data_IF_780093498797
#
_entry.id   IF_780093498797
#
_cell.length_a   1.000
_cell.length_b   1.000
_cell.length_c   1.000
_cell.angle_alpha   90.00
_cell.angle_beta   90.00
_cell.angle_gamma   90.00
#
_symmetry.space_group_name_H-M   'P 1'
#
loop_
_entity.id
_entity.type
_entity.pdbx_description
1 polymer ?
#
# COMPACT_ATOMS: atom_id res chain seq x y z
N UNK A 1 6.08 -4.86 24.84
CA UNK A 1 6.48 -4.05 23.91
C UNK A 1 5.16 -3.63 23.11
N UNK A 2 4.70 -2.59 22.94
CA UNK A 2 3.65 -2.04 21.87
C UNK A 2 4.70 -0.98 21.14
N UNK A 3 4.82 -1.28 19.69
CA UNK A 3 5.55 -0.71 18.24
C UNK A 3 4.47 0.32 17.79
N UNK A 4 4.97 1.90 18.26
CA UNK A 4 3.60 2.40 17.49
C UNK A 4 4.93 3.02 15.99
N UNK A 5 3.66 1.83 15.30
CA UNK A 5 4.10 2.02 13.44
C UNK A 5 2.86 3.11 12.53
N UNK A 6 3.65 3.68 11.70
CA UNK A 6 2.76 4.66 10.93
C UNK A 6 1.42 4.65 10.21
N UNK A 7 0.38 5.22 10.42
CA UNK A 7 -1.16 4.18 9.46
C UNK A 7 -0.97 3.74 8.30
N UNK A 8 0.36 3.76 7.31
CA UNK A 8 0.61 3.44 6.36
C UNK A 8 1.63 1.97 5.99
N UNK A 9 1.89 2.00 7.62
CA UNK A 9 2.51 0.80 7.53
C UNK A 9 2.13 -0.75 8.24
N UNK A 10 1.88 -1.57 7.27
CA UNK A 10 1.42 -3.03 7.20
C UNK A 10 2.42 -3.66 7.74
N UNK A 11 2.94 -4.01 8.64
CA UNK A 11 3.52 -5.40 8.84
C UNK A 11 3.11 -6.52 9.60
N UNK A 12 3.01 -7.77 9.11
CA UNK A 12 2.77 -8.57 9.73
C UNK A 12 4.08 -8.67 10.82
N UNK A 13 3.68 -8.35 11.92
CA UNK A 13 4.35 -8.71 12.92
C UNK A 13 4.14 -10.20 13.73
N UNK A 14 5.23 -10.95 13.10
CA UNK A 14 5.16 -12.50 13.10
C UNK A 14 6.12 -12.63 14.23
N UNK A 15 6.18 -12.21 15.30
CA UNK A 15 7.12 -12.41 16.23
C UNK A 15 6.54 -13.89 17.19
N UNK A 16 7.04 -14.90 17.12
CA UNK A 16 6.66 -15.94 18.13
C UNK A 16 6.66 -15.27 19.74
N UNK A 17 6.04 -15.39 20.93
CA UNK A 17 6.40 -14.51 22.19
C UNK A 17 7.00 -15.51 22.90
N UNK A 18 6.68 -16.92 22.88
CA UNK A 18 7.12 -17.83 23.07
C UNK A 18 8.44 -18.24 22.55
N UNK A 19 9.45 -18.05 22.13
CA UNK A 19 10.54 -17.53 21.35
C UNK A 19 11.59 -16.61 22.10
N UNK A 20 10.81 -15.66 22.97
CA UNK A 20 11.71 -14.74 23.46
C UNK A 20 11.79 -15.70 24.62
N UNK A 21 13.61 -14.93 25.27
CA UNK A 21 14.25 -15.67 26.34
C UNK A 21 13.19 -14.78 27.54
N UNK A 22 13.12 -15.29 28.84
CA UNK A 22 13.06 -14.18 29.92
C UNK A 22 13.70 -12.90 29.91
N UNK A 23 13.36 -12.11 30.21
CA UNK A 23 13.74 -10.64 30.41
C UNK A 23 14.61 -11.19 31.79
N UNK A 24 15.87 -10.77 31.98
CA UNK A 24 16.33 -10.47 33.27
C UNK A 24 17.63 -9.12 33.36
N UNK A 25 17.06 -8.51 34.45
CA UNK A 25 17.72 -7.48 34.87
C UNK A 25 19.47 -7.13 34.66
N UNK A 26 20.61 -6.76 34.00
CA UNK A 26 21.69 -7.32 34.19
C UNK A 26 22.56 -6.12 35.00
N UNK A 27 22.54 -6.86 36.67
CA UNK A 27 22.86 -6.01 37.86
C UNK A 27 24.01 -5.98 37.49
N UNK A 28 24.88 -6.36 36.26
CA UNK A 28 26.66 -5.66 36.61
C UNK A 28 26.82 -4.80 35.47
N UNK A 29 25.70 -4.42 34.46
CA UNK A 29 25.58 -3.32 33.52
C UNK A 29 24.34 -3.22 33.07
N UNK A 30 23.30 -2.54 33.70
CA UNK A 30 22.74 -2.00 33.60
C UNK A 30 22.24 -1.13 32.22
N UNK A 31 23.21 -0.63 31.43
CA UNK A 31 23.39 0.10 30.22
C UNK A 31 22.89 -1.05 28.95
N UNK A 32 23.49 -2.01 29.23
CA UNK A 32 23.77 -3.47 28.45
C UNK A 32 22.15 -3.70 28.09
N UNK A 33 21.33 -3.88 29.22
CA UNK A 33 19.64 -3.75 28.81
C UNK A 33 19.03 -3.18 28.14
N UNK A 34 19.42 -1.91 27.53
CA UNK A 34 18.99 -0.37 26.83
C UNK A 34 19.04 -1.20 25.13
N UNK A 35 17.64 -1.11 24.40
CA UNK A 35 17.59 -1.92 23.18
C UNK A 35 18.69 -0.68 22.89
N UNK A 36 19.62 -0.39 22.17
CA UNK A 36 20.21 0.00 20.82
C UNK A 36 19.86 -0.47 19.46
N UNK A 37 18.95 0.39 18.91
CA UNK A 37 18.73 -0.27 17.65
C UNK A 37 18.99 1.60 16.77
N UNK A 38 19.67 0.92 15.75
CA UNK A 38 19.79 1.82 14.77
C UNK A 38 18.51 1.74 14.14
N UNK A 39 18.00 3.30 13.78
CA UNK A 39 17.12 3.88 12.79
C UNK A 39 16.33 3.04 11.92
N UNK A 40 15.71 2.40 11.70
CA UNK A 40 15.30 1.92 10.33
C UNK A 40 15.51 3.37 9.35
N UNK A 41 16.40 3.02 8.29
CA UNK A 41 16.50 3.93 7.31
C UNK A 41 15.29 2.88 6.15
N UNK A 42 14.08 3.68 6.60
CA UNK A 42 13.09 2.83 5.72
C UNK A 42 12.77 3.26 4.28
N UNK A 43 13.67 2.45 3.34
CA UNK A 43 13.89 2.80 1.92
C UNK A 43 11.83 2.96 1.82
N UNK A 44 11.05 3.82 1.99
CA UNK A 44 9.89 3.94 1.40
C UNK A 44 9.71 3.70 0.06
N UNK A 45 8.69 2.85 -0.20
CA UNK A 45 8.86 2.89 -1.45
C UNK A 45 8.09 4.16 -2.47
N UNK A 46 8.82 4.11 -3.21
CA UNK A 46 8.73 5.78 -4.06
C UNK A 46 7.40 5.95 -4.11
N UNK A 47 6.89 6.69 -3.53
CA UNK A 47 5.43 6.85 -3.34
C UNK A 47 5.67 8.46 -4.07
N UNK A 48 6.51 9.11 -3.62
CA UNK A 48 6.86 10.32 -4.40
C UNK A 48 6.49 10.32 -5.79
N UNK A 49 6.62 8.95 -6.47
CA UNK A 49 6.56 9.34 -8.27
C UNK A 49 5.21 9.18 -8.74
N UNK A 50 4.75 8.76 -7.54
CA UNK A 50 2.99 8.35 -7.55
C UNK A 50 2.33 9.39 -7.19
N UNK A 51 2.42 10.41 -5.89
CA UNK A 51 2.20 10.94 -4.93
C UNK A 51 1.67 12.44 -5.69
N UNK A 52 2.84 12.62 -7.35
CA UNK A 52 2.35 13.91 -8.18
C UNK A 52 1.25 13.76 -9.10
N UNK A 53 1.33 12.33 -9.53
CA UNK A 53 0.39 11.81 -11.23
C UNK A 53 -1.12 12.86 -10.55
N UNK A 54 -1.35 13.13 -12.51
CA UNK A 54 -2.36 13.65 -12.61
C UNK A 54 -3.16 12.44 -13.55
N UNK A 55 -4.22 11.90 -12.95
CA UNK A 55 -5.36 10.86 -14.34
C UNK A 55 -5.72 11.89 -15.18
N UNK A 56 -5.91 11.04 -16.35
CA UNK A 56 -5.79 11.54 -17.69
C UNK A 56 -7.83 11.02 -17.67
N UNK A 57 -7.15 9.48 -18.03
CA UNK A 57 -8.75 8.66 -18.20
C UNK A 57 -8.49 7.27 -17.83
N UNK A 58 -9.67 6.49 -17.33
CA UNK A 58 -9.32 4.94 -17.17
C UNK A 58 -9.54 4.46 -18.63
N UNK A 59 -9.03 3.73 -19.39
CA UNK A 59 -9.48 3.20 -20.37
C UNK A 59 -9.83 1.99 -20.73
N UNK A 60 -9.81 1.19 -19.37
CA UNK A 60 -10.70 -0.43 -19.07
C UNK A 60 -10.45 -1.05 -18.35
N UNK A 61 -11.00 -1.65 -17.61
CA UNK A 61 -10.81 -2.49 -16.08
C UNK A 61 -10.26 -3.93 -16.72
N UNK A 62 -9.80 -4.52 -15.89
CA UNK A 62 -9.10 -6.06 -16.09
C UNK A 62 -9.89 -6.48 -14.36
N UNK A 63 -11.02 -7.90 -14.89
CA UNK A 63 -11.31 -8.17 -13.73
C UNK A 63 -10.61 -9.62 -13.80
N UNK A 64 -10.16 -10.26 -12.81
CA UNK A 64 -9.45 -11.89 -12.92
C UNK A 64 -10.13 -12.44 -12.33
N UNK A 65 -10.41 -13.91 -12.67
CA UNK A 65 -10.98 -14.56 -11.96
C UNK A 65 -10.34 -15.33 -11.41
N UNK A 66 -10.04 -15.91 -10.42
CA UNK A 66 -9.22 -16.52 -9.12
C UNK A 66 -9.01 -15.70 -7.77
N UNK A 67 -9.70 -14.70 -7.57
CA UNK A 67 -9.45 -14.02 -5.44
C UNK A 67 -7.98 -12.69 -5.99
N UNK A 68 -7.76 -12.45 -7.19
CA UNK A 68 -7.11 -11.42 -7.77
C UNK A 68 -8.22 -9.88 -7.78
N UNK A 69 -7.06 -9.11 -7.04
CA UNK A 69 -8.14 -7.84 -7.07
C UNK A 69 -8.56 -7.35 -8.36
N UNK A 70 -9.16 -6.27 -9.05
CA UNK A 70 -9.67 -5.54 -9.73
C UNK A 70 -8.82 -4.50 -10.00
N UNK A 71 -8.12 -4.48 -11.56
CA UNK A 71 -7.38 -3.48 -11.62
C UNK A 71 -7.72 -2.91 -12.98
N UNK A 72 -7.79 -1.32 -12.88
CA UNK A 72 -7.89 -0.51 -13.88
C UNK A 72 -6.44 -0.55 -14.94
N UNK A 73 -6.56 -0.10 -15.87
CA UNK A 73 -5.85 0.97 -16.86
C UNK A 73 -5.54 1.94 -16.81
N UNK A 74 -5.11 2.83 -16.45
CA UNK A 74 -4.56 4.27 -16.64
C UNK A 74 -3.84 4.61 -17.07
N UNK A 75 -4.38 6.07 -17.87
CA UNK A 75 -3.79 6.87 -19.02
C UNK A 75 -2.67 7.88 -17.86
N UNK A 76 -1.87 8.53 -17.95
CA UNK A 76 -1.95 9.42 -16.78
C UNK A 76 -0.96 10.54 -17.76
N UNK A 77 -1.45 11.53 -17.51
CA UNK A 77 -0.91 12.86 -18.03
C UNK A 77 0.14 13.27 -17.98
N UNK A 78 0.84 13.40 -19.13
CA UNK A 78 2.55 13.25 -19.66
C UNK A 78 3.35 11.75 -19.41
N UNK A 79 2.69 10.45 -19.42
CA UNK A 79 3.21 9.54 -19.88
C UNK A 79 2.29 8.89 -20.82
N UNK A 80 3.21 8.45 -22.14
CA UNK A 80 3.17 8.09 -23.09
C UNK A 80 2.44 7.11 -23.13
N UNK A 81 2.48 5.54 -21.99
CA UNK A 81 2.24 4.40 -21.81
C UNK A 81 1.48 4.25 -20.64
N UNK A 82 -0.21 3.60 -20.85
CA UNK A 82 -1.13 3.33 -20.23
C UNK A 82 -0.39 2.46 -18.64
N UNK A 83 -0.52 2.71 -17.74
CA UNK A 83 -0.07 1.75 -16.61
C UNK A 83 -1.37 0.83 -15.89
N UNK A 84 -1.28 -0.36 -15.66
CA UNK A 84 -2.18 -1.48 -14.36
C UNK A 84 -2.12 -1.05 -13.14
N UNK A 85 -3.40 -0.18 -12.43
CA UNK A 85 -2.93 -0.04 -11.40
C UNK A 85 -4.26 -0.45 -10.49
N UNK A 86 -4.10 -0.67 -9.56
CA UNK A 86 -5.17 -1.57 -8.65
C UNK A 86 -6.70 -0.41 -7.97
N UNK A 87 -7.41 -0.88 -8.11
CA UNK A 87 -8.93 -0.20 -8.01
C UNK A 87 -9.53 -0.01 -6.76
N UNK A 88 -8.66 -0.46 -5.77
CA UNK A 88 -8.90 0.19 -4.36
C UNK A 88 -7.91 1.30 -4.41
N UNK A 89 -6.91 1.41 -4.82
CA UNK A 89 -6.18 2.80 -4.99
C UNK A 89 -6.63 3.87 -5.59
N UNK A 90 -7.21 3.61 -7.10
CA UNK A 90 -8.13 4.56 -7.48
C UNK A 90 -9.29 4.83 -7.12
N UNK A 91 -10.03 3.77 -6.76
CA UNK A 91 -11.45 4.82 -5.68
C UNK A 91 -10.87 5.65 -4.78
N UNK A 92 -9.93 5.18 -3.95
CA UNK A 92 -8.91 5.97 -2.56
C UNK A 92 -8.79 7.79 -2.94
N UNK A 93 -8.13 7.82 -4.45
CA UNK A 93 -7.41 9.01 -5.00
C UNK A 93 -8.42 9.73 -6.18
N UNK A 94 -8.67 8.74 -6.99
CA UNK A 94 -9.75 8.98 -7.91
C UNK A 94 -11.17 9.07 -7.71
N UNK A 95 -11.53 9.08 -6.59
CA UNK A 95 -12.78 8.61 -6.63
C UNK A 95 -14.51 9.00 -7.71
N UNK A 96 -14.33 10.26 -8.20
CA UNK A 96 -15.23 11.17 -9.06
C UNK A 96 -14.83 10.11 -10.66
N UNK A 97 -13.66 10.02 -10.85
CA UNK A 97 -13.51 9.29 -12.14
C UNK A 97 -13.88 8.15 -12.09
N UNK A 98 -13.54 7.39 -11.44
CA UNK A 98 -13.67 5.82 -10.92
C UNK A 98 -15.12 5.48 -11.09
N UNK A 99 -16.08 6.59 -10.73
CA UNK A 99 -17.61 6.74 -10.58
C UNK A 99 -18.35 7.04 -11.91
N UNK A 100 -17.57 7.91 -13.14
CA UNK A 100 -17.71 8.48 -13.99
C UNK A 100 -17.43 6.99 -15.41
N UNK A 101 -16.48 6.51 -14.70
CA UNK A 101 -15.77 5.05 -16.01
C UNK A 101 -17.07 3.57 -15.58
N UNK A 102 -17.41 3.91 -14.06
CA UNK A 102 -18.38 2.88 -13.72
C UNK A 102 -19.42 3.01 -14.52
N UNK A 103 -20.36 4.13 -14.72
CA UNK A 103 -21.49 4.71 -15.10
C UNK A 103 -21.67 4.13 -16.55
N UNK A 104 -20.40 5.07 -17.40
CA UNK A 104 -20.20 4.37 -18.60
C UNK A 104 -19.85 3.01 -19.15
N UNK A 105 -19.04 2.36 -18.29
CA UNK A 105 -19.27 1.00 -18.39
C UNK A 105 -20.50 0.05 -18.35
N UNK A 106 -21.30 0.49 -17.28
CA UNK A 106 -22.25 -0.11 -16.64
C UNK A 106 -23.00 0.17 -17.72
N UNK A 107 -23.26 0.77 -18.53
CA UNK A 107 -23.75 1.31 -19.71
C UNK A 107 -24.29 0.26 -21.49
N UNK A 108 -22.42 -0.20 -20.68
CA UNK A 108 -22.36 -1.36 -22.43
C UNK A 108 -22.11 -2.57 -22.36
N UNK A 109 -21.84 -3.12 -20.80
CA UNK A 109 -22.70 -4.57 -20.72
C UNK A 109 -24.16 -4.76 -20.20
N UNK A 110 -24.92 -3.80 -20.56
CA UNK A 110 -26.33 -4.25 -20.77
C UNK A 110 -27.19 -3.93 -22.05
N UNK A 111 -26.71 -4.38 -23.11
CA UNK A 111 -27.47 -4.74 -24.41
C UNK A 111 -27.41 -5.89 -24.92
#
# INVERSE_FOLDING_TARGET
YKLDLPPDFKVHSVFFVCNLKPFYIDEEDPKRSVPERDPILQRAPSTKRAANRQMEEILRHKTNYLGESKKYQVKWIGEYNPNWEYAFRMKQRYPLEVKAYQETAGAEDGA
#
